data_IF_836894560318
#
_entry.id   IF_836894560318
#
_cell.length_a   1.000
_cell.length_b   1.000
_cell.length_c   1.000
_cell.angle_alpha   90.00
_cell.angle_beta   90.00
_cell.angle_gamma   90.00
#
_symmetry.space_group_name_H-M   'P 1'
#
loop_
_entity.id
_entity.type
_entity.pdbx_description
1 polymer ?
#
# COMPACT_ATOMS: atom_id res chain seq x y z
N UNK A 1 -34.02 -6.89 -14.16
CA UNK A 1 -33.22 -6.13 -13.18
C UNK A 1 -31.53 -7.44 -12.99
N UNK A 2 -31.18 -7.38 -14.11
CA UNK A 2 -30.08 -8.40 -13.77
C UNK A 2 -28.63 -7.95 -15.30
N UNK A 3 -28.28 -7.15 -15.30
CA UNK A 3 -27.49 -6.96 -16.40
C UNK A 3 -26.22 -6.04 -16.08
N UNK A 4 -26.45 -5.17 -14.57
CA UNK A 4 -25.60 -4.40 -14.35
C UNK A 4 -25.29 -5.38 -12.92
N UNK A 5 -25.75 -5.91 -12.68
CA UNK A 5 -26.00 -7.08 -11.48
C UNK A 5 -24.44 -8.51 -11.89
N UNK A 6 -24.53 -9.06 -13.10
CA UNK A 6 -23.70 -9.13 -13.77
C UNK A 6 -22.51 -8.79 -13.93
N UNK A 7 -22.70 -7.80 -14.46
CA UNK A 7 -21.20 -6.99 -14.85
C UNK A 7 -20.33 -6.71 -13.44
N UNK A 8 -21.42 -6.35 -12.32
CA UNK A 8 -20.51 -6.54 -11.50
C UNK A 8 -19.52 -7.52 -11.02
N UNK A 9 -20.37 -8.86 -10.42
CA UNK A 9 -19.99 -9.80 -10.74
C UNK A 9 -19.02 -10.16 -11.22
N UNK A 10 -18.59 -10.02 -12.74
CA UNK A 10 -17.77 -10.40 -13.50
C UNK A 10 -16.49 -9.41 -12.98
N UNK A 11 -16.47 -8.11 -12.64
CA UNK A 11 -15.06 -7.61 -12.62
C UNK A 11 -14.91 -7.58 -11.11
N UNK A 12 -15.58 -8.35 -10.25
CA UNK A 12 -15.41 -8.77 -8.61
C UNK A 12 -14.69 -10.53 -9.24
N UNK A 13 -15.21 -11.14 -9.94
CA UNK A 13 -14.11 -12.24 -10.15
C UNK A 13 -13.20 -12.12 -10.72
N UNK A 14 -13.01 -11.35 -12.00
CA UNK A 14 -11.79 -11.02 -12.40
C UNK A 14 -10.52 -10.08 -11.55
N UNK A 15 -11.26 -9.80 -10.47
CA UNK A 15 -10.22 -9.09 -9.83
C UNK A 15 -9.78 -10.02 -8.30
N UNK A 16 -10.61 -11.03 -8.03
CA UNK A 16 -10.56 -11.95 -7.38
C UNK A 16 -9.60 -12.94 -7.69
N UNK A 17 -9.62 -13.46 -9.23
CA UNK A 17 -8.67 -14.37 -10.18
C UNK A 17 -7.63 -13.70 -9.97
N UNK A 18 -7.12 -12.22 -10.00
CA UNK A 18 -6.40 -11.54 -10.34
C UNK A 18 -5.56 -11.67 -8.55
N UNK A 19 -5.78 -11.48 -8.05
CA UNK A 19 -5.79 -11.78 -6.73
C UNK A 19 -4.88 -12.89 -5.68
N UNK A 20 -5.67 -14.03 -5.98
CA UNK A 20 -5.46 -15.33 -6.15
C UNK A 20 -4.28 -15.68 -6.95
N UNK A 21 -3.84 -15.36 -8.35
CA UNK A 21 -2.49 -15.35 -8.76
C UNK A 21 -1.67 -14.89 -7.89
N UNK A 22 -1.99 -13.77 -7.94
CA UNK A 22 -1.05 -13.07 -6.73
C UNK A 22 0.00 -13.40 -5.92
N UNK A 23 -1.18 -13.81 -4.97
CA UNK A 23 -1.11 -14.45 -3.36
C UNK A 23 -0.12 -16.52 -3.63
N UNK A 24 -0.75 -17.04 -4.76
CA UNK A 24 0.10 -17.86 -5.20
C UNK A 24 1.63 -17.81 -5.45
N UNK A 25 1.52 -16.68 -6.27
CA UNK A 25 2.88 -16.56 -6.96
C UNK A 25 4.01 -16.14 -5.70
N UNK A 26 3.00 -15.76 -4.67
CA UNK A 26 3.88 -14.67 -3.07
C UNK A 26 4.25 -15.48 -2.57
N UNK A 27 3.45 -17.41 -2.46
CA UNK A 27 3.48 -18.38 -1.27
C UNK A 27 4.99 -19.26 -2.04
N UNK A 28 5.39 -18.89 -2.69
CA UNK A 28 6.93 -19.34 -3.52
C UNK A 28 7.90 -18.16 -2.84
N UNK A 29 7.67 -17.05 -2.07
CA UNK A 29 8.90 -15.97 -1.71
C UNK A 29 9.31 -16.76 -0.59
N UNK A 30 10.30 -16.94 -0.10
CA UNK A 30 11.22 -17.65 0.83
C UNK A 30 10.66 -16.05 1.64
N UNK A 31 10.33 -17.24 2.92
CA UNK A 31 9.43 -16.13 3.99
C UNK A 31 11.19 -15.65 4.91
N UNK A 32 10.67 -14.25 4.79
CA UNK A 32 12.16 -13.40 5.15
C UNK A 32 11.47 -13.43 7.02
N UNK A 33 12.38 -13.52 8.12
CA UNK A 33 12.47 -13.74 9.19
C UNK A 33 11.61 -12.23 9.90
N UNK A 34 11.07 -12.53 10.81
CA UNK A 34 9.99 -11.38 11.37
C UNK A 34 11.09 -10.01 11.84
N UNK A 35 12.33 -10.66 12.18
CA UNK A 35 12.91 -9.48 12.51
C UNK A 35 13.44 -8.28 11.50
N UNK A 36 13.85 -8.90 10.11
CA UNK A 36 14.22 -8.43 9.08
C UNK A 36 12.88 -7.55 8.15
N UNK A 37 11.87 -7.85 8.98
CA UNK A 37 10.62 -7.92 7.78
C UNK A 37 10.29 -6.06 9.01
N UNK A 38 10.58 -6.32 10.27
CA UNK A 38 9.90 -5.24 11.14
C UNK A 38 11.12 -3.86 10.49
N UNK A 39 12.56 -4.40 11.11
CA UNK A 39 13.43 -3.46 10.47
C UNK A 39 12.76 -2.62 9.11
N UNK A 40 12.43 -3.78 7.91
CA UNK A 40 11.82 -3.00 6.97
C UNK A 40 10.86 -2.14 7.11
N UNK A 41 9.66 -2.64 7.79
CA UNK A 41 8.76 -1.11 8.23
C UNK A 41 9.58 -0.21 9.20
N UNK A 42 10.15 0.03 9.67
CA UNK A 42 10.50 0.97 10.68
C UNK A 42 11.45 2.07 9.00
N UNK A 43 11.92 1.39 8.36
CA UNK A 43 12.59 2.00 7.51
C UNK A 43 11.64 2.94 6.47
N UNK A 44 10.31 1.87 6.25
CA UNK A 44 8.72 2.63 5.63
C UNK A 44 8.30 3.82 5.81
N UNK A 45 8.57 3.48 7.60
CA UNK A 45 8.08 4.32 8.40
C UNK A 45 8.62 5.90 8.06
N UNK A 46 10.13 6.17 8.39
CA UNK A 46 10.79 6.99 8.11
C UNK A 46 10.38 7.56 6.33
N UNK A 47 10.98 6.36 5.45
CA UNK A 47 10.75 7.32 4.12
C UNK A 47 8.79 8.13 3.78
N UNK A 48 7.91 7.82 4.24
CA UNK A 48 6.73 7.84 4.52
C UNK A 48 6.63 9.48 5.50
N UNK A 49 6.94 9.71 6.35
CA UNK A 49 7.30 10.45 6.59
C UNK A 49 7.63 11.64 5.71
N UNK A 50 8.68 11.16 5.49
CA UNK A 50 10.04 12.31 4.56
C UNK A 50 8.73 12.94 3.50
N UNK A 51 8.04 11.61 2.60
CA UNK A 51 7.14 12.26 1.82
C UNK A 51 6.00 13.31 2.15
N UNK A 52 5.61 13.34 3.82
CA UNK A 52 4.68 13.94 4.08
C UNK A 52 5.26 15.11 4.21
N UNK A 53 6.59 15.23 5.01
CA UNK A 53 6.86 16.60 4.73
C UNK A 53 7.18 17.11 3.43
N UNK A 54 7.69 16.43 3.02
CA UNK A 54 8.44 16.87 1.49
C UNK A 54 6.84 17.82 0.71
N UNK A 55 6.02 16.70 0.59
CA UNK A 55 4.11 16.98 0.23
C UNK A 55 3.84 18.65 0.77
N UNK A 56 4.10 18.48 2.21
CA UNK A 56 3.69 20.10 3.08
C UNK A 56 4.53 21.04 2.73
N UNK A 57 5.77 20.87 2.48
CA UNK A 57 6.80 21.55 1.78
C UNK A 57 6.17 22.34 0.41
N UNK A 58 6.18 21.06 -0.42
CA UNK A 58 5.46 21.39 -2.01
C UNK A 58 3.96 22.18 -2.15
N UNK A 59 3.18 22.15 -1.11
CA UNK A 59 2.32 22.88 -0.66
C UNK A 59 2.20 24.07 -0.41
N UNK A 60 3.68 24.44 0.42
CA UNK A 60 3.58 25.66 0.60
C UNK A 60 4.51 26.84 -0.30
N UNK A 61 5.12 25.92 -1.47
CA UNK A 61 5.61 26.57 -2.42
C UNK A 61 4.52 26.57 -4.18
N UNK A 62 3.47 26.59 -3.75
CA UNK A 62 2.15 26.66 -4.35
C UNK A 62 2.28 25.63 -5.98
N UNK A 63 2.91 24.53 -6.09
CA UNK A 63 3.19 23.58 -6.68
C UNK A 63 1.41 22.80 -6.20
N UNK A 64 0.87 22.46 -7.62
CA UNK A 64 -0.05 21.84 -6.70
C UNK A 64 -0.51 20.40 -7.27
N UNK A 65 0.01 19.88 -8.33
CA UNK A 65 -0.20 18.14 -8.50
C UNK A 65 0.98 17.40 -8.02
N UNK A 66 2.14 17.60 -7.85
CA UNK A 66 3.36 16.69 -7.07
C UNK A 66 2.81 16.49 -5.78
N UNK A 67 2.82 18.10 -4.89
CA UNK A 67 2.31 17.75 -3.42
C UNK A 67 1.27 16.74 -3.23
N UNK A 68 0.28 16.39 -3.48
CA UNK A 68 -0.99 15.80 -3.44
C UNK A 68 -0.22 14.35 -3.92
N UNK A 69 0.19 14.38 -4.71
CA UNK A 69 0.86 12.91 -5.08
C UNK A 69 1.74 12.28 -4.05
N UNK A 70 2.65 12.96 -3.12
CA UNK A 70 3.53 12.81 -2.18
C UNK A 70 2.85 12.65 -1.45
N UNK A 71 1.68 13.39 -0.83
CA UNK A 71 1.30 13.41 0.66
C UNK A 71 0.22 12.12 0.50
N UNK A 72 -0.35 11.80 -0.40
CA UNK A 72 -1.30 10.11 -0.61
C UNK A 72 -0.23 9.19 -0.70
N UNK A 73 1.01 8.65 -1.30
CA UNK A 73 2.03 7.83 -1.04
C UNK A 73 2.48 7.88 0.27
N UNK A 74 2.84 9.10 1.09
CA UNK A 74 3.31 9.11 2.19
C UNK A 74 2.51 8.31 3.14
N UNK A 75 0.99 8.61 3.16
CA UNK A 75 0.26 8.62 4.44
C UNK A 75 -0.30 6.92 3.74
N UNK A 76 0.02 6.45 2.67
CA UNK A 76 -1.03 5.28 2.12
C UNK A 76 0.55 3.95 2.56
N UNK A 77 2.07 4.87 2.30
CA UNK A 77 3.41 3.65 3.19
C UNK A 77 3.26 3.84 4.75
N UNK A 78 3.07 4.77 5.18
CA UNK A 78 2.42 4.59 6.40
C UNK A 78 1.56 3.78 7.48
N UNK A 79 0.49 3.63 6.56
CA UNK A 79 -0.64 2.75 7.18
C UNK A 79 -0.61 1.44 6.22
N UNK A 80 0.33 1.43 5.83
CA UNK A 80 0.50 -0.41 5.15
C UNK A 80 1.38 -0.53 5.50
N UNK A 81 2.44 -0.20 6.48
CA UNK A 81 4.08 -0.75 7.34
C UNK A 81 3.24 -0.58 8.83
N UNK A 82 2.37 0.30 9.06
CA UNK A 82 2.05 0.02 10.65
C UNK A 82 1.50 -1.26 10.65
N UNK A 83 0.10 -1.87 9.64
CA UNK A 83 -0.26 -2.76 9.83
C UNK A 83 0.31 -3.87 9.47
N UNK A 84 1.76 -3.82 8.82
CA UNK A 84 2.76 -5.19 8.35
C UNK A 84 3.04 -5.59 10.04
N UNK A 85 3.22 -4.29 10.45
CA UNK A 85 3.97 -4.30 11.83
C UNK A 85 3.06 -4.89 13.47
N UNK A 86 1.84 -4.37 12.94
CA UNK A 86 1.21 -5.18 13.77
C UNK A 86 0.55 -6.76 13.35
N UNK A 87 0.97 -7.01 12.37
CA UNK A 87 0.83 -8.55 11.93
C UNK A 87 1.94 -9.19 12.29
N UNK A 88 3.36 -8.48 12.36
CA UNK A 88 4.09 -9.23 13.19
C UNK A 88 4.70 -9.33 14.14
N UNK A 89 3.66 -8.75 14.96
CA UNK A 89 3.67 -9.02 16.60
C UNK A 89 2.79 -9.33 17.10
N UNK A 90 1.50 -10.21 16.49
CA UNK A 90 0.77 -11.05 16.68
C UNK A 90 0.97 -12.65 16.29
#
# INVERSE_FOLDING_TARGET
>A
MNNINEKLLQITKKALTKTEKAIERTGAIPKISSAVQYKGCLVGLGIGTIFIVGGIIGLLMKKQIWPLGTLIAGTTTIISNIITMKKLQA
#
